data_IF_032721780623
#
_entry.id   IF_032721780623
#
_cell.length_a   1.000
_cell.length_b   1.000
_cell.length_c   1.000
_cell.angle_alpha   90.00
_cell.angle_beta   90.00
_cell.angle_gamma   90.00
#
_symmetry.space_group_name_H-M   'P 1'
#
loop_
_entity.id
_entity.type
_entity.pdbx_description
1 polymer ?
#
# COMPACT_ATOMS: atom_id res chain seq x y z
N UNK A 1 -27.59 80.58 -13.21
CA UNK A 1 -27.45 80.54 -11.56
C UNK A 1 -26.61 79.59 -11.69
N UNK A 2 -25.61 79.21 -11.08
CA UNK A 2 -24.94 79.29 -9.64
C UNK A 2 -25.75 77.96 -9.20
N UNK A 3 -24.55 76.50 -9.31
CA UNK A 3 -23.81 76.51 -8.21
C UNK A 3 -23.94 75.99 -6.84
N UNK A 4 -24.20 74.66 -6.63
CA UNK A 4 -23.17 73.64 -5.91
C UNK A 4 -23.60 74.01 -4.10
N UNK A 5 -23.47 72.57 -3.62
CA UNK A 5 -22.56 72.29 -2.67
C UNK A 5 -23.35 71.51 -1.50
N UNK A 6 -22.42 70.06 -1.13
CA UNK A 6 -21.63 69.43 -1.47
C UNK A 6 -21.50 68.25 -0.39
N UNK A 7 -21.43 67.23 -0.08
CA UNK A 7 -21.10 66.18 0.59
C UNK A 7 -20.35 65.16 0.25
N UNK A 8 -18.91 65.63 -0.15
CA UNK A 8 -17.75 64.51 -0.31
C UNK A 8 -17.20 64.52 0.76
N UNK A 9 -16.38 63.54 1.65
CA UNK A 9 -15.34 63.60 2.22
C UNK A 9 -15.74 61.66 2.11
N UNK A 10 -13.43 62.27 1.30
CA UNK A 10 -13.48 60.49 0.97
C UNK A 10 -12.25 60.18 2.25
N UNK A 11 -12.22 58.48 2.46
CA UNK A 11 -11.15 58.35 2.34
C UNK A 11 -10.89 56.79 2.16
N UNK A 12 -10.10 56.38 1.11
CA UNK A 12 -9.87 54.64 0.68
C UNK A 12 -9.06 54.37 1.63
N UNK A 13 -8.71 52.64 1.90
CA UNK A 13 -7.98 52.13 1.78
C UNK A 13 -8.11 50.89 0.88
N UNK A 14 -7.57 51.10 -0.22
CA UNK A 14 -7.58 49.83 -1.19
C UNK A 14 -6.04 48.97 -1.11
N UNK A 15 -6.48 48.03 -0.05
CA UNK A 15 -5.39 46.78 0.07
C UNK A 15 -5.17 45.90 -1.40
N UNK A 16 -4.53 46.80 -2.19
CA UNK A 16 -3.91 45.78 -3.63
C UNK A 16 -3.19 44.80 -2.81
N UNK A 17 -3.12 43.51 -2.84
CA UNK A 17 -2.21 42.60 -2.73
C UNK A 17 -2.30 41.64 -4.03
N UNK A 18 -1.67 41.43 -5.12
CA UNK A 18 -1.34 41.21 -6.01
C UNK A 18 -0.09 39.67 -5.59
N UNK A 19 -0.99 38.82 -5.21
CA UNK A 19 0.41 37.54 -5.43
C UNK A 19 0.02 36.68 -6.58
N UNK A 20 0.67 36.81 -6.92
CA UNK A 20 1.20 36.47 -8.54
C UNK A 20 0.26 34.59 -9.02
N UNK A 21 -0.40 34.85 -10.24
CA UNK A 21 -0.25 33.94 -11.17
C UNK A 21 1.19 33.29 -11.32
N UNK A 22 1.70 32.45 -10.24
CA UNK A 22 2.61 31.29 -10.85
C UNK A 22 1.97 30.13 -10.90
N UNK A 23 1.76 29.85 -12.92
CA UNK A 23 1.50 28.39 -13.01
C UNK A 23 2.85 27.50 -12.33
N UNK A 24 2.40 26.97 -10.93
CA UNK A 24 3.32 25.91 -10.60
C UNK A 24 3.50 25.19 -12.31
N UNK A 25 4.78 25.09 -12.27
CA UNK A 25 5.34 24.72 -13.66
C UNK A 25 5.65 22.95 -12.81
N UNK A 26 5.16 22.12 -13.28
CA UNK A 26 4.72 20.65 -12.89
C UNK A 26 5.98 20.58 -14.40
N UNK A 27 7.61 21.09 -13.86
CA UNK A 27 8.33 20.20 -14.22
C UNK A 27 8.35 18.84 -13.70
N UNK A 28 7.92 17.99 -14.50
CA UNK A 28 7.73 16.48 -14.63
C UNK A 28 9.39 16.61 -14.26
N UNK A 29 9.58 16.10 -12.78
CA UNK A 29 10.76 15.79 -12.61
C UNK A 29 10.74 14.14 -12.62
N UNK A 30 12.01 14.47 -13.48
CA UNK A 30 12.10 12.82 -14.34
C UNK A 30 12.38 11.92 -13.06
N UNK A 31 11.32 11.07 -12.94
CA UNK A 31 11.21 10.34 -11.78
C UNK A 31 12.21 9.43 -11.53
N UNK A 32 13.26 9.90 -10.49
CA UNK A 32 14.31 9.41 -9.82
C UNK A 32 13.93 8.15 -8.96
N UNK A 33 13.62 6.98 -9.42
CA UNK A 33 13.54 5.55 -8.39
C UNK A 33 11.94 5.40 -8.77
N UNK A 34 11.40 4.99 -9.48
CA UNK A 34 10.46 4.12 -9.72
C UNK A 34 10.71 2.50 -9.18
N UNK A 35 9.94 2.16 -8.19
CA UNK A 35 10.16 0.83 -7.58
C UNK A 35 9.07 0.23 -8.03
N UNK A 36 9.33 -1.36 -8.12
CA UNK A 36 8.22 -2.47 -8.19
C UNK A 36 8.37 -2.51 -6.83
N UNK A 37 7.20 -3.73 -6.67
CA UNK A 37 6.82 -4.62 -5.37
C UNK A 37 6.80 -5.80 -6.02
N UNK A 38 7.82 -6.68 -5.75
CA UNK A 38 8.18 -7.85 -6.03
C UNK A 38 7.65 -9.09 -4.30
N UNK A 39 6.75 -9.69 -4.64
CA UNK A 39 6.04 -10.64 -3.18
C UNK A 39 7.18 -11.81 -4.02
N UNK A 40 7.99 -12.34 -2.61
CA UNK A 40 8.68 -13.49 -2.26
C UNK A 40 7.56 -14.57 -2.02
N UNK A 41 7.49 -14.73 -0.59
CA UNK A 41 6.40 -15.68 0.02
C UNK A 41 5.23 -15.42 1.16
N UNK A 42 4.45 -15.62 1.39
CA UNK A 42 3.62 -15.84 2.73
C UNK A 42 3.65 -16.89 3.11
N UNK A 43 3.90 -17.16 4.41
CA UNK A 43 3.88 -18.06 4.94
C UNK A 43 2.79 -18.17 6.54
N UNK A 44 2.18 -18.88 6.45
CA UNK A 44 0.80 -19.14 7.78
C UNK A 44 1.70 -20.13 8.55
N UNK A 45 1.92 -19.61 9.96
CA UNK A 45 2.67 -19.48 10.64
C UNK A 45 1.79 -20.54 11.94
N UNK A 46 0.59 -19.59 11.94
CA UNK A 46 -0.68 -20.21 12.30
C UNK A 46 -2.10 -19.44 12.10
N UNK A 47 -3.37 -20.29 12.30
CA UNK A 47 -4.52 -20.18 11.67
C UNK A 47 -5.40 -19.50 12.40
N UNK A 48 -6.61 -18.52 12.22
CA UNK A 48 -7.17 -18.02 12.88
C UNK A 48 -8.51 -19.56 13.08
N UNK A 49 -8.87 -20.46 11.67
CA UNK A 49 -9.50 -20.94 12.28
C UNK A 49 -9.17 -22.54 12.41
N UNK A 50 -10.05 -23.69 12.58
CA UNK A 50 -9.12 -24.79 12.54
C UNK A 50 -9.57 -25.54 11.04
N UNK A 51 -8.39 -25.70 10.54
CA UNK A 51 -8.68 -26.39 8.80
C UNK A 51 -7.89 -26.14 8.10
N UNK A 52 -8.45 -24.58 6.77
CA UNK A 52 -8.10 -23.84 6.14
C UNK A 52 -8.61 -22.43 6.04
N UNK A 53 -7.70 -21.59 6.17
CA UNK A 53 -8.30 -20.01 6.60
C UNK A 53 -8.20 -19.66 4.40
N UNK A 54 -9.19 -19.08 4.14
CA UNK A 54 -9.34 -18.56 3.05
C UNK A 54 -8.69 -16.87 3.31
N UNK A 55 -7.60 -16.64 2.36
CA UNK A 55 -6.85 -15.55 2.71
C UNK A 55 -6.51 -14.93 1.30
N UNK A 56 -6.50 -13.33 1.34
CA UNK A 56 -6.20 -12.96 0.45
C UNK A 56 -4.93 -11.00 0.84
N UNK A 57 -4.70 -10.75 -0.68
CA UNK A 57 -3.22 -10.06 0.22
C UNK A 57 -4.00 -8.60 -0.83
N UNK A 58 -4.01 -7.53 0.24
CA UNK A 58 -4.30 -6.35 -0.04
C UNK A 58 -3.41 -5.04 0.11
N UNK A 59 -3.23 -4.35 -0.65
CA UNK A 59 -2.69 -2.68 -0.04
C UNK A 59 -3.47 -1.78 -0.37
N UNK A 60 -3.07 -0.94 0.73
CA UNK A 60 -3.66 -0.10 1.05
C UNK A 60 -2.75 1.52 1.14
N UNK A 61 -3.53 2.56 0.42
CA UNK A 61 -2.96 3.39 0.48
C UNK A 61 -3.51 4.61 1.22
N UNK A 62 -2.49 5.89 1.88
CA UNK A 62 -2.68 6.65 2.77
C UNK A 62 -4.02 6.95 2.90
N UNK A 63 -4.69 7.66 1.63
CA UNK A 63 -5.58 7.63 1.14
C UNK A 63 -7.13 7.28 2.03
N UNK A 64 -6.86 5.65 2.03
CA UNK A 64 -7.87 4.74 2.23
C UNK A 64 -8.02 3.48 0.67
N UNK A 65 -7.72 4.24 -0.07
CA UNK A 65 -8.07 3.20 -1.74
C UNK A 65 -7.32 2.03 -0.97
N UNK A 66 -7.91 0.82 -1.98
CA UNK A 66 -7.67 -0.71 -1.82
C UNK A 66 -7.25 -0.92 -2.77
N UNK A 67 -5.96 -1.96 -3.15
CA UNK A 67 -5.74 -2.62 -4.44
C UNK A 67 -5.55 -4.19 -4.05
N UNK A 68 -6.48 -5.06 -4.36
CA UNK A 68 -6.35 -6.62 -4.36
C UNK A 68 -5.61 -6.74 -5.04
N UNK A 69 -4.47 -7.81 -4.53
CA UNK A 69 -3.01 -7.93 -5.09
C UNK A 69 -3.02 -9.41 -5.53
N UNK A 70 -3.47 -10.17 -4.50
CA UNK A 70 -3.71 -11.85 -5.04
C UNK A 70 -4.47 -12.44 -3.55
N UNK A 71 -5.28 -13.60 -4.51
CA UNK A 71 -5.27 -14.05 -6.05
C UNK A 71 -5.70 -13.57 -7.03
N UNK A 72 -5.31 -13.23 -7.80
CA UNK A 72 -5.69 -12.73 -9.16
C UNK A 72 -7.02 -13.41 -10.09
N UNK A 73 -7.46 -13.87 -9.36
CA UNK A 73 -9.07 -14.98 -10.72
C UNK A 73 -9.80 -14.69 -9.83
N UNK A 74 -9.81 -13.50 -8.66
CA UNK A 74 -10.82 -13.25 -8.21
C UNK A 74 -11.56 -14.14 -7.24
N UNK A 75 -10.60 -15.20 -6.38
CA UNK A 75 -10.99 -16.31 -5.80
C UNK A 75 -10.02 -16.08 -4.64
N UNK A 76 -10.66 -16.94 -3.36
CA UNK A 76 -9.23 -17.09 -2.42
C UNK A 76 -8.25 -18.40 -2.44
N UNK A 77 -7.36 -18.11 -1.52
CA UNK A 77 -6.44 -18.99 -1.44
C UNK A 77 -6.52 -19.91 -0.04
N UNK A 78 -7.28 -20.78 -0.45
CA UNK A 78 -7.09 -22.19 0.47
C UNK A 78 -5.85 -22.44 1.63
N UNK A 79 -5.55 -22.19 2.74
CA UNK A 79 -4.62 -21.99 3.21
C UNK A 79 -4.56 -22.90 4.37
N UNK A 80 -3.62 -23.77 4.63
CA UNK A 80 -3.86 -24.29 6.00
C UNK A 80 -1.98 -23.55 7.40
N UNK A 81 -2.00 -23.66 8.61
CA UNK A 81 -0.83 -23.62 9.27
C UNK A 81 0.46 -24.90 8.54
N UNK A 82 1.35 -23.81 8.50
CA UNK A 82 2.74 -24.74 7.87
C UNK A 82 2.46 -24.78 6.38
N UNK A 83 1.50 -23.82 5.55
CA UNK A 83 1.58 -23.31 4.73
C UNK A 83 2.76 -22.43 3.87
N UNK A 84 3.40 -23.00 2.82
CA UNK A 84 4.34 -21.14 2.13
C UNK A 84 3.56 -20.95 1.18
N UNK A 85 3.34 -19.88 0.69
CA UNK A 85 2.86 -19.85 -0.68
C UNK A 85 3.89 -18.85 -1.22
N UNK A 86 4.17 -19.28 -2.53
CA UNK A 86 5.49 -18.83 -3.36
C UNK A 86 5.05 -18.31 -4.50
N UNK A 87 5.52 -16.97 -4.55
CA UNK A 87 4.97 -15.84 -5.81
C UNK A 87 6.64 -16.14 -7.00
N UNK A 88 7.75 -16.21 -6.26
CA UNK A 88 9.07 -15.48 -6.66
C UNK A 88 10.06 -16.38 -6.54
N UNK A 89 10.47 -17.58 -6.68
CA UNK A 89 11.29 -18.10 -5.81
C UNK A 89 12.74 -17.61 -5.38
N UNK A 90 13.36 -16.64 -6.07
CA UNK A 90 14.34 -15.66 -5.87
C UNK A 90 14.52 -14.34 -4.62
N UNK A 91 13.17 -14.89 -3.90
CA UNK A 91 12.90 -13.47 -3.07
C UNK A 91 12.17 -14.12 -2.02
N UNK A 92 11.85 -15.60 -2.30
CA UNK A 92 10.86 -16.03 -1.08
C UNK A 92 11.93 -16.58 -0.58
N UNK A 93 11.44 -16.78 1.12
CA UNK A 93 11.96 -17.83 2.41
C UNK A 93 10.44 -18.63 2.94
N UNK A 94 10.75 -19.98 3.05
CA UNK A 94 10.08 -20.76 3.53
C UNK A 94 10.67 -21.46 4.32
N UNK A 95 9.85 -21.59 5.90
CA UNK A 95 10.80 -22.23 6.55
C UNK A 95 10.88 -23.67 6.86
N UNK A 96 11.69 -24.48 7.18
CA UNK A 96 11.82 -26.20 7.06
C UNK A 96 10.79 -26.39 7.38
N UNK A 97 10.25 -27.50 6.89
CA UNK A 97 9.01 -28.66 7.19
C UNK A 97 7.44 -27.54 6.82
N UNK A 98 7.93 -26.93 6.06
CA UNK A 98 6.31 -25.93 5.32
C UNK A 98 6.34 -26.67 4.28
N UNK A 99 5.07 -27.16 3.89
CA UNK A 99 4.37 -27.02 2.15
C UNK A 99 4.65 -25.95 1.46
N UNK A 100 5.16 -25.96 0.37
CA UNK A 100 5.65 -24.96 -0.14
C UNK A 100 4.02 -24.91 -1.51
N UNK A 101 3.69 -24.03 -1.29
CA UNK A 101 2.51 -24.25 -2.65
C UNK A 101 2.81 -22.98 -4.01
N UNK A 102 2.32 -23.04 -5.15
CA UNK A 102 2.87 -21.83 -6.05
C UNK A 102 1.71 -21.06 -5.55
N UNK A 103 1.91 -19.91 -5.41
CA UNK A 103 0.84 -18.43 -5.28
C UNK A 103 0.21 -18.38 -6.93
N UNK A 104 1.00 -18.54 -8.07
CA UNK A 104 0.67 -18.07 -9.37
C UNK A 104 0.68 -16.67 -9.47
N UNK A 105 -0.42 -16.01 -10.45
CA UNK A 105 -0.08 -14.81 -10.28
C UNK A 105 -0.84 -13.35 -9.62
N UNK A 106 0.09 -12.33 -9.70
CA UNK A 106 -0.77 -11.54 -8.80
C UNK A 106 -0.15 -10.23 -9.34
N UNK A 107 -0.89 -9.40 -8.88
CA UNK A 107 -1.20 -7.70 -9.42
C UNK A 107 0.28 -7.09 -9.10
N UNK A 108 1.56 -6.64 -9.86
CA UNK A 108 2.02 -6.26 -10.04
C UNK A 108 2.13 -4.60 -9.60
N UNK A 109 2.53 -3.65 -8.42
CA UNK A 109 2.60 -2.53 -8.20
C UNK A 109 4.12 -1.92 -8.63
N UNK A 110 4.00 -0.49 -9.10
CA UNK A 110 5.00 0.59 -9.26
C UNK A 110 4.82 1.50 -8.32
N UNK A 111 5.60 1.72 -7.72
CA UNK A 111 5.66 2.72 -6.43
C UNK A 111 6.88 3.97 -7.08
N UNK A 112 6.79 5.21 -6.43
CA UNK A 112 7.90 6.25 -6.81
C UNK A 112 8.64 6.23 -5.11
N UNK A 113 10.03 6.46 -5.29
CA UNK A 113 10.13 6.99 -4.09
C UNK A 113 9.73 7.83 -3.02
N UNK A 114 9.70 7.69 -1.91
CA UNK A 114 8.82 8.47 -0.94
C UNK A 114 7.38 8.30 -1.02
N UNK A 115 6.67 7.57 -1.64
CA UNK A 115 5.57 6.90 -1.56
C UNK A 115 5.25 6.41 -0.43
N UNK A 116 3.78 5.50 0.45
CA UNK A 116 3.90 5.30 1.54
C UNK A 116 2.12 4.73 1.18
N UNK A 117 2.50 3.23 1.40
CA UNK A 117 1.05 1.85 1.44
C UNK A 117 1.27 1.47 2.51
N UNK A 118 0.67 0.23 2.82
CA UNK A 118 0.26 -0.95 3.95
C UNK A 118 -0.40 -2.15 3.00
N UNK A 119 0.90 -3.37 3.49
CA UNK A 119 0.65 -4.24 2.75
C UNK A 119 -0.47 -5.23 3.98
N UNK A 120 -1.16 -5.60 3.50
CA UNK A 120 -1.93 -6.74 4.01
C UNK A 120 -2.62 -7.71 3.93
N UNK A 121 -2.94 -8.86 4.86
CA UNK A 121 -3.33 -10.17 4.68
C UNK A 121 -4.21 -10.22 5.44
N UNK A 122 -5.91 -10.51 4.96
CA UNK A 122 -7.00 -10.69 5.30
C UNK A 122 -7.37 -12.15 5.13
N UNK A 123 -8.13 -12.68 6.21
CA UNK A 123 -8.72 -13.78 6.06
C UNK A 123 -10.21 -13.36 5.49
N UNK A 124 -10.75 -14.06 4.36
CA UNK A 124 -12.07 -13.89 3.84
C UNK A 124 -12.61 -14.75 3.87
N UNK A 125 -13.36 -15.10 5.37
CA UNK A 125 -14.67 -16.00 5.22
C UNK A 125 -16.25 -15.05 5.51
N UNK A 126 -16.77 -16.15 4.82
CA UNK A 126 -18.45 -15.71 5.14
C UNK A 126 -18.92 -14.68 6.25
N UNK A 127 -18.19 -14.86 7.29
CA UNK A 127 -18.94 -14.21 8.60
C UNK A 127 -17.67 -13.41 9.42
N UNK A 128 -16.61 -12.67 8.76
CA UNK A 128 -15.89 -11.33 9.09
C UNK A 128 -14.38 -11.54 8.99
N UNK A 129 -14.03 -10.70 7.80
CA UNK A 129 -13.08 -10.38 7.30
C UNK A 129 -11.92 -10.07 8.77
N UNK A 130 -10.98 -10.77 8.81
CA UNK A 130 -9.97 -10.84 10.41
C UNK A 130 -9.01 -10.04 9.27
N UNK A 131 -8.05 -9.37 9.73
CA UNK A 131 -6.92 -8.92 9.26
C UNK A 131 -5.79 -9.38 9.93
N UNK A 132 -5.14 -10.35 9.28
CA UNK A 132 -4.05 -11.32 10.00
C UNK A 132 -2.75 -10.88 9.65
N UNK A 133 -2.45 -10.19 9.01
CA UNK A 133 -0.92 -9.35 8.62
C UNK A 133 -1.41 -7.56 8.48
N UNK A 134 -0.59 -6.56 8.92
CA UNK A 134 -0.23 -5.32 8.22
C UNK A 134 1.14 -4.94 8.19
N UNK A 135 1.43 -4.72 7.40
CA UNK A 135 2.65 -4.08 7.03
C UNK A 135 3.35 -2.70 6.06
N UNK A 136 3.38 -1.86 7.48
CA UNK A 136 3.47 -0.53 6.78
C UNK A 136 4.10 -0.18 5.89
N UNK A 137 4.83 0.39 4.38
CA UNK A 137 5.61 0.50 3.93
C UNK A 137 5.90 2.04 3.39
N UNK A 138 7.47 2.62 3.22
CA UNK A 138 7.32 3.77 3.10
C UNK A 138 8.80 3.18 2.42
N UNK A 139 8.38 3.90 0.86
CA UNK A 139 9.35 3.47 -0.13
C UNK A 139 10.38 3.98 0.20
N UNK A 140 12.20 3.42 0.06
CA UNK A 140 13.10 4.45 0.27
C UNK A 140 13.94 5.11 -0.45
N UNK A 141 13.89 4.25 -1.84
CA UNK A 141 14.80 4.21 -3.09
C UNK A 141 15.89 3.05 -3.58
N UNK A 142 16.05 2.85 -4.85
CA UNK A 142 17.18 1.51 -4.02
C UNK A 142 16.01 -0.24 -3.87
N UNK A 143 16.70 -0.72 -3.59
CA UNK A 143 16.68 -2.36 -3.08
C UNK A 143 16.01 -2.14 -1.50
N UNK A 144 14.69 -2.59 -1.75
CA UNK A 144 14.54 -2.39 0.48
C UNK A 144 14.02 -3.86 0.47
N UNK A 145 14.17 -4.94 1.38
CA UNK A 145 13.64 -5.85 1.56
C UNK A 145 12.79 -5.75 2.48
N UNK A 146 11.11 -6.62 2.99
CA UNK A 146 10.73 -6.25 3.54
C UNK A 146 10.40 -8.01 4.01
N UNK A 147 11.11 -8.56 5.41
CA UNK A 147 10.61 -9.75 5.79
C UNK A 147 9.98 -9.50 7.46
N UNK A 148 8.73 -9.59 6.81
CA UNK A 148 8.09 -8.86 8.49
C UNK A 148 6.86 -10.49 8.99
N UNK A 149 7.52 -10.45 10.26
CA UNK A 149 6.31 -11.44 10.87
C UNK A 149 5.58 -10.80 12.01
N UNK A 150 3.53 -10.89 11.86
CA UNK A 150 2.91 -10.17 12.66
C UNK A 150 2.27 -10.83 12.97
N UNK A 151 1.26 -11.12 14.35
CA UNK A 151 -0.42 -10.44 13.91
C UNK A 151 -0.28 -9.13 13.91
N UNK A 152 -1.29 -8.66 13.18
CA UNK A 152 -1.90 -8.01 13.14
C UNK A 152 -3.09 -7.63 13.69
N UNK A 153 -3.94 -8.45 14.31
CA UNK A 153 -5.05 -8.78 14.83
C UNK A 153 -5.10 -10.50 15.48
N UNK A 154 -5.86 -10.64 16.69
CA UNK A 154 -6.41 -12.25 17.09
C UNK A 154 -5.70 -12.97 17.43
N UNK A 155 -4.45 -12.97 17.33
CA UNK A 155 -3.13 -13.54 17.78
C UNK A 155 -2.39 -15.08 16.89
N UNK A 156 -2.79 -14.41 15.58
CA UNK A 156 -2.24 -15.46 14.66
C UNK A 156 -0.93 -15.01 13.78
N UNK A 157 -0.43 -15.79 13.13
CA UNK A 157 0.50 -15.28 12.84
C UNK A 157 1.18 -15.63 11.10
N UNK A 158 1.60 -14.12 10.78
CA UNK A 158 2.00 -14.94 9.12
C UNK A 158 3.27 -14.24 8.99
N UNK A 159 4.66 -14.35 8.25
CA UNK A 159 5.80 -14.24 7.93
C UNK A 159 5.28 -13.79 6.27
N UNK A 160 5.53 -12.21 6.26
CA UNK A 160 5.74 -12.15 4.76
C UNK A 160 6.73 -11.88 4.28
N UNK A 161 7.41 -12.31 3.31
CA UNK A 161 8.93 -11.90 2.48
C UNK A 161 8.54 -11.33 0.98
N UNK A 162 9.08 -9.88 0.78
CA UNK A 162 8.66 -9.65 -0.37
C UNK A 162 9.90 -8.18 -0.59
N UNK A 163 10.09 -7.51 -1.56
CA UNK A 163 10.94 -6.30 -1.68
C UNK A 163 10.47 -5.78 -3.00
N UNK A 164 11.14 -4.48 -2.84
CA UNK A 164 11.44 -3.25 -3.52
C UNK A 164 12.35 -2.93 -4.54
N UNK A 165 12.30 -3.46 -5.37
CA UNK A 165 13.26 -3.36 -6.56
C UNK A 165 13.39 -2.27 -7.48
N UNK A 166 14.12 -1.42 -8.11
CA UNK A 166 14.13 -0.57 -9.00
C UNK A 166 13.70 -1.42 -10.44
N UNK A 167 12.32 -0.32 -10.61
CA UNK A 167 11.42 -0.47 -12.35
C UNK A 167 12.40 -0.72 -13.44
#
# INVERSE_FOLDING_TARGET
>A
MRTILSKAVAAAAALALAAALAPAAHAAARAEGSLKLVFGSLQANDLEESGEDEIRVELKEPNGDKYYIWPTNGDEADTRAGTCWVWTSDAASCSYGYTQRSAGPYSHLTVTSGASFTIEVWEDDHIGDDLLLRVPVTATGGTQYIDVTTPAGKGFSYTLVARLVPA
#
